data_IF_870773060309
#
_entry.id   IF_870773060309
#
_cell.length_a   1.000
_cell.length_b   1.000
_cell.length_c   1.000
_cell.angle_alpha   90.00
_cell.angle_beta   90.00
_cell.angle_gamma   90.00
#
_symmetry.space_group_name_H-M   'P 1'
#
loop_
_entity.id
_entity.type
_entity.pdbx_description
1 polymer ?
#
# COMPACT_ATOMS: atom_id res chain seq x y z
N UNK A 1 40.92 66.15 -22.21
CA UNK A 1 40.56 64.63 -21.55
C UNK A 1 39.71 64.15 -21.22
N UNK A 2 38.31 64.54 -22.13
CA UNK A 2 37.28 63.95 -21.60
C UNK A 2 36.83 62.21 -21.68
N UNK A 3 36.70 61.90 -20.68
CA UNK A 3 35.98 60.76 -19.88
C UNK A 3 34.71 60.50 -20.63
N UNK A 4 35.38 59.83 -21.39
CA UNK A 4 33.32 59.01 -22.68
C UNK A 4 32.60 57.81 -21.66
N UNK A 5 31.56 58.34 -20.88
CA UNK A 5 30.98 57.63 -20.09
C UNK A 5 30.51 56.55 -21.15
N UNK A 6 30.55 55.24 -21.00
CA UNK A 6 30.12 53.86 -21.55
C UNK A 6 28.62 53.97 -21.09
N UNK A 7 27.54 53.53 -21.97
CA UNK A 7 26.12 53.48 -21.21
C UNK A 7 25.92 51.67 -20.71
N UNK A 8 25.85 51.78 -19.64
CA UNK A 8 25.60 50.29 -19.01
C UNK A 8 23.96 49.36 -19.51
N UNK A 9 24.02 48.65 -20.59
CA UNK A 9 23.15 48.23 -20.25
C UNK A 9 22.50 47.10 -19.35
N UNK A 10 20.85 47.86 -18.96
CA UNK A 10 20.10 47.45 -18.00
C UNK A 10 20.06 45.74 -18.42
N UNK A 11 20.71 45.12 -17.41
CA UNK A 11 20.28 43.39 -17.22
C UNK A 11 18.80 43.34 -16.42
N UNK A 12 18.08 43.28 -17.76
CA UNK A 12 16.52 42.52 -17.70
C UNK A 12 16.83 41.21 -17.14
N UNK A 13 16.89 41.72 -15.31
CA UNK A 13 16.24 40.33 -14.66
C UNK A 13 14.54 40.47 -14.65
N UNK A 14 14.16 39.40 -14.74
CA UNK A 14 12.37 39.03 -15.44
C UNK A 14 11.51 40.45 -14.85
N UNK A 15 10.35 40.70 -15.66
CA UNK A 15 9.65 41.56 -15.19
C UNK A 15 9.27 41.39 -13.92
N UNK A 16 9.78 42.36 -13.03
CA UNK A 16 9.15 42.65 -11.74
C UNK A 16 8.70 44.20 -11.91
N UNK A 17 7.58 44.95 -12.05
CA UNK A 17 7.25 46.26 -12.01
C UNK A 17 6.40 45.66 -10.44
N UNK A 18 6.60 46.92 -9.47
CA UNK A 18 6.55 47.49 -8.84
C UNK A 18 5.29 48.03 -8.72
N UNK A 19 4.18 48.06 -9.66
CA UNK A 19 3.12 49.02 -9.54
C UNK A 19 2.41 49.10 -8.03
N UNK A 20 2.02 49.85 -7.50
CA UNK A 20 1.19 49.94 -6.00
C UNK A 20 -0.13 49.55 -5.83
N UNK A 21 0.01 48.29 -6.63
CA UNK A 21 -1.65 47.37 -6.25
C UNK A 21 -1.15 46.39 -6.29
N UNK A 22 -0.14 46.16 -4.78
CA UNK A 22 0.28 44.54 -4.79
C UNK A 22 -0.67 43.98 -3.50
N UNK A 23 -1.67 44.30 -3.64
CA UNK A 23 -2.41 43.68 -2.04
C UNK A 23 -3.22 42.46 -2.97
N UNK A 24 -3.75 42.23 -4.17
CA UNK A 24 -4.67 41.16 -4.71
C UNK A 24 -3.60 40.51 -5.72
N UNK A 25 -2.36 40.69 -6.39
CA UNK A 25 -1.86 39.46 -7.05
C UNK A 25 -1.88 38.29 -6.29
N UNK A 26 -2.41 37.05 -7.07
CA UNK A 26 -2.24 36.32 -6.34
C UNK A 26 -0.76 35.56 -5.96
N UNK A 27 -0.92 34.88 -5.24
CA UNK A 27 0.65 35.02 -4.85
C UNK A 27 0.97 33.03 -5.95
N UNK A 28 1.54 33.94 -7.01
CA UNK A 28 1.70 33.06 -7.95
C UNK A 28 3.04 32.12 -7.71
N UNK A 29 2.54 30.96 -6.98
CA UNK A 29 3.41 29.88 -6.45
C UNK A 29 3.76 28.64 -7.39
N UNK A 30 4.45 29.27 -7.88
CA UNK A 30 4.90 28.29 -9.31
C UNK A 30 5.81 27.62 -8.96
N UNK A 31 5.79 26.69 -9.04
CA UNK A 31 7.18 26.24 -8.75
C UNK A 31 8.02 26.24 -9.73
N UNK A 32 9.24 26.33 -9.59
CA UNK A 32 10.27 27.08 -10.47
C UNK A 32 10.02 25.91 -11.57
N UNK A 33 9.99 25.81 -13.04
CA UNK A 33 10.10 25.10 -13.54
C UNK A 33 11.19 25.01 -14.84
N UNK A 34 12.10 25.89 -14.38
CA UNK A 34 13.35 26.10 -14.95
C UNK A 34 14.58 25.99 -14.06
N UNK A 35 15.54 25.28 -14.67
CA UNK A 35 16.47 25.75 -13.36
C UNK A 35 17.74 26.89 -13.83
N UNK A 36 18.37 27.42 -12.59
CA UNK A 36 19.16 28.49 -12.78
C UNK A 36 20.37 27.87 -13.28
N UNK A 37 20.51 28.07 -14.33
CA UNK A 37 21.83 27.94 -15.35
C UNK A 37 23.43 28.12 -14.79
N UNK A 38 24.32 27.07 -14.62
CA UNK A 38 25.24 27.66 -14.83
C UNK A 38 25.72 28.14 -16.29
N UNK A 39 26.82 28.97 -15.83
CA UNK A 39 27.95 29.48 -16.79
C UNK A 39 29.15 29.92 -16.79
N UNK A 40 29.81 30.35 -18.01
CA UNK A 40 31.41 30.10 -17.89
C UNK A 40 31.04 31.52 -17.87
N UNK A 41 32.49 31.84 -17.40
CA UNK A 41 33.09 33.30 -17.20
C UNK A 41 33.35 33.90 -18.77
N UNK A 42 33.72 35.11 -18.79
CA UNK A 42 33.55 35.78 -20.43
C UNK A 42 34.96 34.77 -20.95
N UNK A 43 36.14 35.20 -20.46
CA UNK A 43 37.08 34.54 -20.57
C UNK A 43 36.90 32.88 -20.92
N UNK A 44 36.53 32.18 -21.26
CA UNK A 44 36.23 30.70 -21.12
C UNK A 44 34.99 30.70 -22.33
N UNK A 45 34.63 31.92 -23.14
CA UNK A 45 33.65 31.73 -23.79
C UNK A 45 33.44 32.01 -25.31
N UNK A 46 34.87 31.48 -25.71
CA UNK A 46 35.43 30.99 -27.14
C UNK A 46 36.09 29.39 -27.28
N UNK A 47 35.97 28.64 -26.17
CA UNK A 47 35.78 27.22 -25.97
C UNK A 47 34.75 26.44 -25.88
N UNK A 48 34.45 25.76 -27.03
CA UNK A 48 33.60 25.13 -27.63
C UNK A 48 33.79 23.59 -26.39
N UNK A 49 34.52 22.83 -25.96
CA UNK A 49 34.40 21.76 -25.13
C UNK A 49 34.25 21.82 -24.00
N UNK A 50 34.62 23.61 -23.10
CA UNK A 50 33.69 24.09 -22.00
C UNK A 50 32.50 24.44 -21.83
N UNK A 51 31.76 25.11 -23.11
CA UNK A 51 30.93 25.55 -23.27
C UNK A 51 30.24 24.07 -23.27
N UNK A 52 30.05 22.89 -24.26
CA UNK A 52 29.84 21.43 -24.46
C UNK A 52 29.57 20.82 -22.88
N UNK A 53 30.47 20.72 -22.11
CA UNK A 53 30.17 20.92 -20.83
C UNK A 53 29.23 21.31 -19.62
N UNK A 54 29.43 22.37 -19.69
CA UNK A 54 28.45 23.14 -19.32
C UNK A 54 26.49 23.57 -20.07
N UNK A 55 26.81 23.26 -20.79
CA UNK A 55 25.62 22.90 -21.53
C UNK A 55 24.80 21.74 -20.97
N UNK A 56 25.59 20.35 -20.88
CA UNK A 56 25.36 18.63 -20.62
C UNK A 56 25.06 18.87 -19.11
N UNK A 57 25.82 19.39 -18.50
CA UNK A 57 25.38 19.80 -16.79
C UNK A 57 24.04 20.47 -16.50
N UNK A 58 24.26 21.54 -17.30
CA UNK A 58 22.44 21.93 -17.04
C UNK A 58 21.69 21.31 -17.57
N UNK A 59 21.52 20.61 -18.67
CA UNK A 59 20.69 19.54 -18.96
C UNK A 59 20.22 18.37 -18.05
N UNK A 60 21.37 18.20 -17.68
CA UNK A 60 21.19 17.05 -16.60
C UNK A 60 20.54 17.32 -15.41
N UNK A 61 21.18 18.40 -15.16
CA UNK A 61 20.29 19.47 -13.41
C UNK A 61 19.24 19.64 -13.91
N UNK A 62 18.35 19.95 -15.25
CA UNK A 62 17.13 20.24 -15.69
C UNK A 62 16.13 19.22 -15.70
N UNK A 63 17.03 18.10 -15.80
CA UNK A 63 16.25 16.48 -15.96
C UNK A 63 15.58 16.15 -14.55
N UNK A 64 17.17 16.34 -13.66
CA UNK A 64 16.82 16.19 -11.80
C UNK A 64 15.27 17.37 -11.63
N UNK A 65 15.26 18.04 -11.94
CA UNK A 65 14.64 19.39 -11.53
C UNK A 65 13.02 18.62 -12.15
N UNK A 66 12.96 17.80 -13.57
CA UNK A 66 11.79 17.60 -13.93
C UNK A 66 11.19 16.28 -13.07
N UNK A 67 12.00 15.44 -12.85
CA UNK A 67 11.97 14.31 -12.63
C UNK A 67 11.55 14.53 -11.10
N UNK A 68 12.01 15.90 -10.25
CA UNK A 68 11.29 15.52 -8.92
C UNK A 68 10.09 16.47 -8.87
N UNK A 69 9.60 17.05 -9.79
CA UNK A 69 8.09 17.96 -9.81
C UNK A 69 7.30 16.87 -10.33
N UNK A 70 7.85 15.77 -11.23
CA UNK A 70 6.42 14.85 -11.57
C UNK A 70 6.94 13.42 -10.55
N UNK A 71 7.59 13.69 -10.09
CA UNK A 71 7.42 12.46 -9.14
C UNK A 71 7.30 12.98 -6.97
N UNK A 72 6.07 13.04 -6.73
CA UNK A 72 5.61 13.87 -5.17
C UNK A 72 6.13 12.55 -4.88
N UNK A 73 6.98 12.15 -4.06
CA UNK A 73 7.02 11.02 -2.87
C UNK A 73 6.18 10.74 -1.63
N UNK A 74 5.20 11.52 -1.77
CA UNK A 74 4.13 11.77 -1.29
C UNK A 74 2.96 10.71 -1.61
N UNK A 75 2.91 11.09 -2.92
CA UNK A 75 1.88 10.27 -3.74
C UNK A 75 2.74 8.51 -4.32
N UNK A 76 2.77 7.84 -3.62
CA UNK A 76 3.30 6.47 -3.23
C UNK A 76 2.78 5.64 -4.26
N UNK A 77 1.44 5.81 -4.76
CA UNK A 77 -0.04 5.28 -5.50
C UNK A 77 0.93 5.33 -6.90
N UNK A 78 1.52 6.37 -7.43
CA UNK A 78 2.39 6.94 -8.67
C UNK A 78 2.97 6.13 -9.09
N UNK A 79 2.90 5.39 -10.93
CA UNK A 79 3.45 4.42 -11.16
C UNK A 79 4.96 4.83 -11.47
N UNK A 80 5.53 6.38 -11.40
CA UNK A 80 6.75 6.42 -11.40
C UNK A 80 7.39 6.11 -10.17
N UNK A 81 6.93 5.33 -8.94
CA UNK A 81 7.38 4.95 -7.40
C UNK A 81 7.28 3.69 -7.82
N UNK A 82 8.35 2.90 -7.89
CA UNK A 82 8.60 1.55 -8.19
C UNK A 82 9.71 0.29 -7.46
N UNK A 83 9.41 -0.64 -7.26
CA UNK A 83 11.22 -1.08 -7.08
C UNK A 83 11.49 -0.70 -5.55
N UNK A 84 12.75 -0.43 -5.88
CA UNK A 84 13.16 0.16 -5.20
C UNK A 84 13.65 1.28 -4.62
N UNK A 85 12.67 2.01 -4.95
CA UNK A 85 12.54 3.57 -4.85
C UNK A 85 11.11 3.78 -3.98
N UNK A 86 9.94 2.42 -4.10
CA UNK A 86 8.56 2.29 -3.39
C UNK A 86 9.15 1.72 -1.91
N UNK A 87 10.53 0.72 -2.07
CA UNK A 87 10.79 0.55 -0.82
C UNK A 87 11.27 1.27 0.23
N UNK A 88 12.13 2.51 -0.38
CA UNK A 88 13.05 3.40 0.18
C UNK A 88 11.98 4.24 0.59
N UNK A 89 10.46 4.93 0.20
CA UNK A 89 9.61 5.65 0.47
C UNK A 89 8.99 4.99 1.22
N UNK A 90 8.37 3.55 1.28
CA UNK A 90 7.89 3.12 2.35
C UNK A 90 8.51 2.79 3.84
N UNK A 91 9.32 2.39 3.34
CA UNK A 91 10.48 1.84 4.94
C UNK A 91 10.68 2.96 5.41
N UNK A 92 11.64 3.98 4.51
CA UNK A 92 12.12 5.12 4.83
C UNK A 92 11.10 6.22 5.55
N UNK A 93 9.95 6.54 4.91
CA UNK A 93 9.39 7.66 4.81
C UNK A 93 8.10 7.14 5.85
N UNK A 94 7.76 5.80 5.68
CA UNK A 94 6.68 5.88 6.57
C UNK A 94 6.71 4.53 7.21
N UNK A 95 7.72 4.32 7.58
CA UNK A 95 8.08 3.14 8.56
C UNK A 95 7.31 1.50 8.02
N UNK A 96 6.53 1.71 7.03
CA UNK A 96 5.91 0.05 6.65
C UNK A 96 6.74 -0.49 5.96
N UNK A 97 7.84 -2.04 5.90
CA UNK A 97 8.24 -2.65 5.53
C UNK A 97 7.49 -3.20 4.57
N UNK A 98 8.19 -3.85 3.32
CA UNK A 98 7.06 -4.29 2.28
C UNK A 98 6.75 -5.81 2.88
N UNK A 99 5.96 -6.30 3.01
CA UNK A 99 5.59 -7.53 2.98
C UNK A 99 6.09 -8.83 2.50
N UNK A 100 6.09 -9.96 3.30
CA UNK A 100 6.69 -10.97 2.55
C UNK A 100 5.01 -12.27 2.54
N UNK A 101 4.86 -12.56 1.54
CA UNK A 101 3.81 -13.27 1.76
C UNK A 101 4.29 -14.89 1.80
N UNK A 102 3.53 -15.24 2.74
CA UNK A 102 3.82 -16.62 2.57
C UNK A 102 2.33 -17.91 2.27
N UNK A 103 2.67 -18.56 1.62
CA UNK A 103 1.05 -19.52 1.52
C UNK A 103 1.71 -20.82 2.08
N UNK A 104 2.56 -20.70 3.22
CA UNK A 104 2.57 -21.83 4.07
C UNK A 104 1.32 -22.86 4.04
N UNK A 105 1.05 -23.75 3.92
CA UNK A 105 0.05 -24.77 4.10
C UNK A 105 0.91 -26.06 5.02
N UNK A 106 0.37 -26.26 6.14
CA UNK A 106 0.40 -27.57 6.92
C UNK A 106 -0.10 -28.49 6.66
N UNK A 107 0.26 -29.39 5.87
CA UNK A 107 -0.72 -30.44 5.74
C UNK A 107 -0.30 -31.37 6.69
N UNK A 108 -0.90 -32.28 7.38
CA UNK A 108 -1.30 -33.11 8.11
C UNK A 108 -1.96 -34.30 7.86
N UNK A 109 -1.37 -35.47 7.05
CA UNK A 109 -1.87 -36.65 6.67
C UNK A 109 -2.37 -37.41 7.69
N UNK A 110 -3.72 -38.01 7.77
CA UNK A 110 -4.40 -38.23 8.82
C UNK A 110 -5.15 -39.12 8.85
N UNK A 111 -5.59 -40.01 7.50
CA UNK A 111 -6.48 -41.26 7.35
C UNK A 111 -5.37 -42.61 6.29
N UNK A 112 -6.67 -43.64 6.40
CA UNK A 112 -5.42 -44.68 5.63
C UNK A 112 -5.98 -44.60 4.17
N UNK A 113 -4.95 -44.77 3.60
CA UNK A 113 -4.87 -45.04 2.23
C UNK A 113 -4.39 -43.50 1.30
N UNK A 114 -4.24 -42.49 2.48
CA UNK A 114 -3.54 -41.08 2.04
C UNK A 114 -1.89 -41.22 1.39
N UNK A 115 -0.99 -42.35 1.71
CA UNK A 115 0.44 -41.80 1.63
C UNK A 115 0.54 -43.89 1.60
N UNK A 116 1.64 -43.97 0.46
CA UNK A 116 2.38 -45.01 -0.09
C UNK A 116 2.42 -46.30 1.07
N UNK A 117 2.53 -47.44 1.21
CA UNK A 117 3.17 -48.75 1.95
C UNK A 117 4.01 -48.25 2.36
N UNK A 118 3.98 -48.80 3.42
CA UNK A 118 5.47 -48.73 4.31
C UNK A 118 6.60 -47.47 4.33
N UNK A 119 5.71 -46.50 4.16
CA UNK A 119 6.42 -44.90 3.95
C UNK A 119 6.40 -44.15 5.34
N UNK A 120 5.71 -44.54 5.84
CA UNK A 120 5.88 -43.70 7.68
C UNK A 120 5.69 -44.77 8.67
N UNK A 121 7.11 -44.48 9.54
CA UNK A 121 6.91 -45.68 10.84
C UNK A 121 5.72 -45.55 11.73
N UNK A 122 5.54 -47.05 12.14
CA UNK A 122 4.16 -46.69 13.32
C UNK A 122 3.94 -46.04 14.53
N UNK A 123 2.85 -45.78 14.68
CA UNK A 123 2.87 -44.50 15.57
C UNK A 123 2.68 -43.25 15.35
N UNK A 124 3.63 -42.79 13.39
CA UNK A 124 3.99 -41.47 13.03
C UNK A 124 3.50 -41.10 12.86
N UNK A 125 3.15 -39.32 12.35
CA UNK A 125 2.45 -38.86 11.73
C UNK A 125 3.54 -37.81 10.56
N UNK A 126 3.12 -37.52 9.08
CA UNK A 126 3.86 -37.19 8.33
C UNK A 126 3.57 -35.57 8.86
N UNK A 127 4.22 -34.48 8.82
CA UNK A 127 3.83 -33.04 8.29
C UNK A 127 4.91 -32.60 7.61
N UNK A 128 3.91 -32.41 6.24
CA UNK A 128 4.48 -31.54 5.16
C UNK A 128 4.37 -29.85 5.11
N UNK A 129 5.04 -29.19 5.53
CA UNK A 129 5.26 -27.85 4.99
C UNK A 129 5.94 -27.64 3.85
N UNK A 130 4.52 -26.90 3.10
CA UNK A 130 4.69 -26.38 1.61
C UNK A 130 4.35 -25.21 1.70
N UNK A 131 5.60 -24.06 1.37
CA UNK A 131 5.33 -22.93 1.19
C UNK A 131 6.22 -22.50 0.44
N UNK A 132 6.09 -20.97 -0.78
CA UNK A 132 6.31 -20.19 -1.35
C UNK A 132 6.94 -18.89 -0.35
N UNK A 133 7.89 -18.18 0.26
CA UNK A 133 7.52 -16.82 1.09
C UNK A 133 8.14 -16.01 -0.86
N UNK A 134 7.22 -15.06 -0.91
CA UNK A 134 7.59 -14.70 -2.10
C UNK A 134 7.26 -12.61 -1.63
N UNK A 135 8.39 -12.05 -2.02
CA UNK A 135 7.84 -10.36 -1.65
C UNK A 135 6.76 -9.93 -2.49
N UNK A 136 5.81 -9.34 -1.68
CA UNK A 136 4.94 -8.71 -2.44
C UNK A 136 5.05 -7.86 -3.76
N UNK A 137 4.54 -8.27 -4.89
CA UNK A 137 4.33 -7.22 -5.74
C UNK A 137 4.04 -5.60 -5.45
N UNK A 138 4.53 -4.80 -6.27
CA UNK A 138 5.11 -3.53 -5.83
C UNK A 138 3.18 -2.74 -5.97
N UNK A 139 2.09 -3.02 -6.53
CA UNK A 139 0.99 -2.77 -6.47
C UNK A 139 0.58 -3.67 -5.11
N UNK A 140 0.38 -4.60 -4.42
CA UNK A 140 0.07 -5.40 -3.24
C UNK A 140 0.88 -4.67 -2.30
N UNK A 141 2.04 -4.10 -2.23
CA UNK A 141 2.56 -3.21 -1.13
C UNK A 141 2.37 -1.72 -1.45
N UNK A 142 2.10 -1.16 -2.50
CA UNK A 142 1.02 0.11 -2.45
C UNK A 142 -0.54 0.33 -2.20
N UNK A 143 -1.16 -1.00 -1.77
CA UNK A 143 -2.41 -0.87 -1.52
C UNK A 143 -2.32 -1.25 0.48
N UNK A 144 -0.60 -1.97 0.74
CA UNK A 144 -1.03 -2.23 2.13
C UNK A 144 -0.15 -1.02 2.71
N UNK A 145 0.25 0.04 2.08
CA UNK A 145 0.50 1.63 2.52
C UNK A 145 -0.50 2.66 2.51
N UNK A 146 -1.67 2.04 1.45
CA UNK A 146 -3.10 2.68 1.43
C UNK A 146 -4.14 2.16 2.44
N UNK A 147 -3.63 0.92 2.92
CA UNK A 147 -4.14 0.72 3.90
C UNK A 147 -4.26 1.32 5.43
N UNK A 148 -2.97 1.79 5.20
CA UNK A 148 -2.50 2.11 6.74
C UNK A 148 -2.60 3.71 6.53
N UNK A 149 -2.55 4.35 5.18
CA UNK A 149 -2.34 6.04 5.79
C UNK A 149 -3.18 6.54 4.71
N UNK A 150 -4.15 6.31 4.35
CA UNK A 150 -5.51 6.31 3.63
C UNK A 150 -6.23 7.13 4.62
N UNK A 151 -6.12 8.46 4.48
CA UNK A 151 -6.84 9.91 5.46
C UNK A 151 -8.11 9.63 5.11
N UNK A 152 -8.88 9.58 3.59
CA UNK A 152 -10.27 9.71 3.16
C UNK A 152 -11.47 8.68 3.39
N UNK A 153 -10.51 8.11 4.85
CA UNK A 153 -11.62 6.89 5.76
C UNK A 153 -12.06 7.65 6.53
N UNK A 154 -12.05 8.94 7.17
CA UNK A 154 -12.18 9.84 8.01
C UNK A 154 -11.61 9.20 9.51
N UNK A 155 -11.92 10.06 10.40
CA UNK A 155 -11.27 9.93 12.10
C UNK A 155 -11.67 8.53 12.87
N UNK A 156 -13.45 8.37 12.39
CA UNK A 156 -13.93 7.49 13.13
C UNK A 156 -14.43 5.55 12.28
N UNK A 157 -13.43 4.75 12.07
CA UNK A 157 -14.16 3.73 11.66
C UNK A 157 -15.29 3.21 12.02
N UNK A 158 -16.13 2.91 11.20
CA UNK A 158 -16.74 1.94 11.02
C UNK A 158 -17.15 0.58 9.91
N UNK A 159 -18.23 0.11 10.65
CA UNK A 159 -18.29 -1.07 9.42
C UNK A 159 -18.45 -0.54 7.46
N UNK A 160 -19.14 0.22 7.35
CA UNK A 160 -19.01 1.26 5.88
C UNK A 160 -17.69 1.26 5.48
N UNK A 161 -16.87 1.93 6.29
CA UNK A 161 -15.52 2.22 6.14
C UNK A 161 -14.66 1.12 6.22
N UNK A 162 -14.64 0.59 6.60
CA UNK A 162 -14.23 -1.42 6.55
C UNK A 162 -14.44 -1.94 5.15
N UNK A 163 -15.55 -1.57 4.63
CA UNK A 163 -16.68 -2.24 3.81
C UNK A 163 -15.51 -1.28 2.47
N UNK A 164 -15.16 0.16 2.50
CA UNK A 164 -15.03 0.91 1.56
C UNK A 164 -13.24 0.10 1.20
N UNK A 165 -12.22 0.44 2.67
CA UNK A 165 -11.29 0.09 2.95
C UNK A 165 -10.65 -1.31 2.18
N UNK A 166 -11.54 -2.38 2.26
CA UNK A 166 -11.50 -3.60 1.72
C UNK A 166 -11.75 -3.41 -0.18
N UNK A 167 -12.92 -2.65 -0.11
CA UNK A 167 -13.09 -2.04 -1.68
C UNK A 167 -11.80 -1.74 -2.45
N UNK A 168 -11.52 -1.00 -1.57
CA UNK A 168 -10.24 -0.35 -2.19
C UNK A 168 -9.22 -1.34 -2.44
N UNK A 169 -8.79 -1.48 -1.30
CA UNK A 169 -7.51 -2.86 -1.61
C UNK A 169 -7.48 -3.79 -2.05
N UNK A 170 -8.91 -4.72 -2.76
CA UNK A 170 -9.25 -5.25 -4.57
C UNK A 170 -9.30 -4.75 -5.52
N UNK A 171 -10.07 -3.50 -4.94
CA UNK A 171 -9.95 -2.74 -6.98
C UNK A 171 -9.31 -1.79 -6.98
N UNK A 172 -8.89 -1.17 -6.39
CA UNK A 172 -8.18 -0.16 -6.28
C UNK A 172 -6.64 -0.58 -6.97
N UNK A 173 -6.31 -0.18 -8.07
CA UNK A 173 -5.24 -0.47 -8.61
C UNK A 173 -3.87 0.39 -8.30
N UNK A 174 -2.90 -0.30 -7.40
CA UNK A 174 -1.43 0.53 -6.47
C UNK A 174 -2.59 1.32 -5.63
N UNK A 175 -3.50 0.82 -5.01
CA UNK A 175 -4.31 1.29 -3.73
C UNK A 175 -4.54 2.81 -4.00
N UNK A 176 -5.15 3.14 -5.65
CA UNK A 176 -6.06 4.37 -5.40
C UNK A 176 -7.15 4.04 -5.45
N UNK A 177 -7.99 5.47 -4.98
CA UNK A 177 -9.46 5.88 -4.86
C UNK A 177 -9.90 4.83 -5.84
N UNK A 178 -11.29 4.05 -5.19
CA UNK A 178 -12.45 3.53 -6.09
C UNK A 178 -13.75 4.32 -6.08
N UNK A 179 -14.68 4.53 -7.15
CA UNK A 179 -16.13 5.00 -7.14
C UNK A 179 -16.94 3.70 -6.35
N UNK A 180 -17.98 4.57 -5.98
CA UNK A 180 -18.65 3.92 -4.83
C UNK A 180 -19.39 2.30 -5.19
N UNK A 181 -19.43 2.06 -6.38
CA UNK A 181 -20.28 1.08 -7.15
C UNK A 181 -20.04 -0.38 -6.98
N UNK A 182 -18.60 -0.59 -6.69
CA UNK A 182 -17.56 -1.39 -6.13
C UNK A 182 -17.89 -1.90 -4.76
N UNK A 183 -18.60 -1.30 -4.05
CA UNK A 183 -18.62 -2.03 -2.64
C UNK A 183 -20.07 -2.41 -3.05
N UNK A 184 -20.99 -2.74 -3.76
CA UNK A 184 -21.79 -4.07 -3.52
C UNK A 184 -21.13 -5.17 -4.01
N UNK A 185 -19.41 -5.03 -4.73
CA UNK A 185 -18.99 -7.03 -4.47
C UNK A 185 -18.25 -6.98 -2.80
N UNK A 186 -18.25 -6.49 -2.40
CA UNK A 186 -18.02 -6.82 -1.00
C UNK A 186 -18.46 -7.02 0.39
N UNK A 187 -19.26 -8.10 0.86
CA UNK A 187 -20.12 -8.32 1.93
C UNK A 187 -19.42 -8.30 2.82
N UNK A 188 -20.13 -7.92 4.24
CA UNK A 188 -19.64 -7.26 5.92
C UNK A 188 -20.62 -8.04 6.44
N UNK A 189 -20.52 -9.50 6.91
CA UNK A 189 -21.80 -9.99 8.23
C UNK A 189 -20.90 -10.12 9.24
N UNK A 190 -21.62 -9.58 10.54
CA UNK A 190 -21.13 -9.78 11.77
C UNK A 190 -21.93 -10.89 12.25
N UNK A 191 -21.39 -12.32 12.84
CA UNK A 191 -21.97 -13.31 13.47
C UNK A 191 -22.61 -12.94 15.19
N UNK A 192 -23.97 -12.60 15.08
CA UNK A 192 -24.36 -11.92 16.68
C UNK A 192 -23.43 -12.84 17.95
N UNK A 193 -23.45 -12.37 19.00
CA UNK A 193 -23.23 -12.81 20.59
C UNK A 193 -24.69 -13.97 20.20
N UNK A 194 -24.34 -15.18 19.92
CA UNK A 194 -25.00 -16.19 20.58
C UNK A 194 -24.73 -17.61 20.80
N UNK A 195 -24.98 -18.34 21.68
CA UNK A 195 -24.77 -20.44 21.54
C UNK A 195 -25.01 -20.38 20.23
N UNK A 196 -23.83 -20.74 19.72
CA UNK A 196 -23.96 -22.00 18.45
C UNK A 196 -24.09 -22.98 18.91
N UNK A 197 -25.10 -23.71 19.39
CA UNK A 197 -25.30 -24.79 19.72
C UNK A 197 -26.76 -25.29 20.33
N UNK A 198 -27.87 -25.28 19.81
CA UNK A 198 -28.97 -25.47 20.40
C UNK A 198 -28.75 -26.65 21.34
N UNK A 199 -29.13 -26.31 22.75
CA UNK A 199 -29.17 -27.18 23.30
C UNK A 199 -29.43 -28.81 23.41
N UNK A 200 -29.68 -29.84 22.62
CA UNK A 200 -29.72 -31.11 22.49
C UNK A 200 -30.08 -31.47 23.76
N UNK A 201 -31.89 -31.37 24.23
CA UNK A 201 -31.93 -32.11 25.70
C UNK A 201 -32.22 -33.49 24.96
N UNK A 202 -31.08 -34.73 25.21
CA UNK A 202 -30.73 -35.52 25.01
C UNK A 202 -32.00 -36.66 26.07
N UNK A 203 -32.39 -37.52 25.29
CA UNK A 203 -33.47 -38.59 25.41
C UNK A 203 -32.51 -38.94 26.87
N UNK A 204 -33.43 -38.98 27.66
CA UNK A 204 -32.84 -39.91 29.26
C UNK A 204 -31.81 -41.01 29.01
N UNK A 205 -30.95 -41.06 29.33
CA UNK A 205 -30.14 -41.78 29.31
C UNK A 205 -28.92 -42.30 28.33
N UNK A 206 -28.70 -41.80 27.49
CA UNK A 206 -28.19 -41.70 25.35
C UNK A 206 -26.60 -41.05 25.61
N UNK A 207 -26.33 -40.55 26.73
CA UNK A 207 -24.75 -39.61 26.57
C UNK A 207 -24.17 -40.32 27.68
N UNK A 208 -23.07 -40.80 27.27
CA UNK A 208 -21.51 -40.87 28.51
C UNK A 208 -21.97 -40.39 29.53
N UNK A 209 -21.08 -41.02 31.09
CA UNK A 209 -20.99 -40.15 32.06
C UNK A 209 -19.74 -39.38 31.84
N UNK A 210 -19.43 -37.91 31.79
CA UNK A 210 -18.79 -36.56 31.47
C UNK A 210 -18.87 -36.47 29.94
N UNK A 211 -19.75 -36.97 28.85
CA UNK A 211 -20.04 -36.03 27.26
C UNK A 211 -20.52 -34.90 27.37
N UNK A 212 -20.33 -34.03 28.72
CA UNK A 212 -20.53 -32.43 28.28
C UNK A 212 -19.75 -31.50 27.65
N UNK A 213 -20.15 -31.22 26.10
CA UNK A 213 -19.69 -30.66 25.31
C UNK A 213 -18.81 -29.57 26.16
N UNK A 214 -17.67 -29.07 26.13
CA UNK A 214 -16.92 -27.88 26.26
C UNK A 214 -18.00 -26.58 25.29
N UNK A 215 -18.41 -25.96 26.39
CA UNK A 215 -18.27 -24.80 26.18
C UNK A 215 -17.74 -24.14 25.34
N UNK A 216 -17.45 -23.85 24.06
CA UNK A 216 -16.62 -23.32 22.96
C UNK A 216 -16.64 -21.55 23.74
N UNK A 217 -15.84 -21.02 24.10
CA UNK A 217 -15.83 -19.76 25.03
C UNK A 217 -16.51 -18.87 24.04
N UNK A 218 -16.98 -17.37 24.90
CA UNK A 218 -17.73 -16.83 23.98
C UNK A 218 -17.61 -16.38 22.87
N UNK A 219 -18.37 -16.93 21.87
CA UNK A 219 -18.28 -16.71 20.61
C UNK A 219 -17.63 -15.51 20.08
N UNK A 220 -16.30 -15.65 20.02
CA UNK A 220 -14.88 -14.47 19.49
C UNK A 220 -16.27 -13.68 18.47
N UNK A 221 -16.24 -12.20 18.89
CA UNK A 221 -17.05 -11.78 17.70
C UNK A 221 -16.47 -11.55 16.77
N UNK A 222 -17.39 -12.22 15.63
CA UNK A 222 -16.47 -12.36 14.39
C UNK A 222 -17.23 -11.49 13.14
N UNK A 223 -16.50 -10.97 11.96
CA UNK A 223 -16.57 -10.88 11.14
C UNK A 223 -16.78 -11.02 9.88
N UNK A 224 -17.12 -11.57 9.16
CA UNK A 224 -16.78 -12.50 7.91
C UNK A 224 -17.00 -11.25 6.97
N UNK A 225 -15.85 -11.35 6.22
CA UNK A 225 -15.66 -10.31 4.97
C UNK A 225 -15.25 -11.29 4.09
N UNK A 226 -16.89 -11.23 3.18
CA UNK A 226 -16.91 -11.97 1.83
C UNK A 226 -16.71 -10.72 0.80
N UNK A 227 -15.71 -11.86 -0.50
CA UNK A 227 -14.98 -10.55 -1.51
C UNK A 227 -15.26 -11.79 -2.99
N UNK A 228 -15.24 -11.49 -4.07
CA UNK A 228 -15.12 -12.45 -5.15
C UNK A 228 -13.77 -12.81 -5.52
N UNK A 229 -13.48 -14.09 -5.57
CA UNK A 229 -12.07 -14.48 -6.08
C UNK A 229 -11.42 -14.10 -7.02
N UNK A 230 -10.45 -13.17 -6.71
CA UNK A 230 -9.42 -12.98 -7.33
C UNK A 230 -7.94 -13.04 -6.89
N UNK A 231 -6.54 -13.21 -7.43
CA UNK A 231 -5.57 -13.59 -6.67
C UNK A 231 -5.13 -12.33 -5.56
N UNK A 232 -5.45 -11.12 -5.88
CA UNK A 232 -5.83 -10.02 -5.40
C UNK A 232 -6.25 -9.93 -3.98
N UNK A 233 -7.26 -10.74 -3.45
CA UNK A 233 -8.13 -11.01 -2.44
C UNK A 233 -7.77 -12.42 -2.18
N UNK A 234 -7.01 -13.30 -2.13
CA UNK A 234 -6.33 -14.35 -1.44
C UNK A 234 -4.78 -13.77 -0.88
N UNK A 235 -4.24 -12.83 -1.87
CA UNK A 235 -3.40 -11.84 -1.13
C UNK A 235 -3.89 -10.98 -0.11
N UNK A 236 -4.71 -10.63 -0.10
CA UNK A 236 -5.68 -10.08 1.32
C UNK A 236 -5.61 -10.47 2.69
N UNK A 237 -6.19 -12.07 2.11
CA UNK A 237 -6.60 -13.27 3.20
C UNK A 237 -5.14 -13.25 3.68
N UNK A 238 -4.45 -13.60 3.10
CA UNK A 238 -2.92 -13.82 3.31
C UNK A 238 -2.44 -12.69 4.63
N UNK A 239 -2.00 -11.48 3.72
CA UNK A 239 -2.09 -10.31 4.50
C UNK A 239 -2.89 -10.01 5.73
N UNK A 240 -3.99 -10.58 5.99
CA UNK A 240 -4.85 -10.17 6.91
C UNK A 240 -4.71 -11.07 8.11
N UNK A 241 -4.09 -12.60 7.99
CA UNK A 241 -4.15 -13.54 8.98
C UNK A 241 -2.74 -13.85 9.22
N UNK A 242 -1.74 -13.02 8.59
CA UNK A 242 -0.30 -12.68 8.87
C UNK A 242 -0.18 -11.60 9.15
N UNK A 243 -1.27 -10.70 10.15
CA UNK A 243 -1.34 -9.67 10.82
C UNK A 243 -1.05 -7.96 10.05
N UNK A 244 -0.60 -8.43 8.79
CA UNK A 244 0.17 -7.17 8.27
C UNK A 244 -0.97 -6.08 8.27
N UNK A 245 -2.17 -6.31 8.04
CA UNK A 245 -3.33 -5.28 7.44
C UNK A 245 -3.95 -4.75 9.82
N UNK A 246 -3.75 -3.99 9.75
CA UNK A 246 -4.11 -3.20 11.00
C UNK A 246 -6.03 -3.15 10.99
N UNK A 247 -6.53 -3.58 11.80
CA UNK A 247 -8.23 -3.57 12.05
C UNK A 247 -8.15 -2.85 12.86
N UNK A 248 -9.20 -1.89 12.95
CA UNK A 248 -9.71 -1.28 14.53
C UNK A 248 -10.77 -1.63 15.24
N UNK A 249 -11.15 -3.22 15.75
CA UNK A 249 -11.83 -3.60 15.82
C UNK A 249 -11.52 -5.09 16.83
N UNK A 250 -11.61 -4.80 17.64
CA UNK A 250 -11.51 -6.43 18.76
C UNK A 250 -12.55 -7.27 18.32
N UNK A 251 -12.14 -7.63 17.37
CA UNK A 251 -13.12 -8.63 16.65
C UNK A 251 -12.25 -9.69 15.69
N UNK A 252 -12.41 -10.92 15.66
CA UNK A 252 -11.83 -11.81 14.61
C UNK A 252 -12.51 -11.63 13.47
N UNK A 253 -11.20 -12.09 12.29
CA UNK A 253 -11.70 -11.45 10.88
C UNK A 253 -11.81 -12.50 10.07
N UNK A 254 -12.52 -13.14 9.32
CA UNK A 254 -12.34 -13.93 8.85
C UNK A 254 -13.11 -13.97 7.12
N UNK A 255 -11.72 -13.77 6.19
CA UNK A 255 -12.31 -13.66 4.58
C UNK A 255 -12.56 -14.89 4.18
N UNK A 256 -13.88 -14.99 3.40
CA UNK A 256 -14.03 -15.74 2.75
C UNK A 256 -14.11 -15.21 1.04
N UNK A 257 -13.33 -16.55 0.26
CA UNK A 257 -13.73 -15.71 -1.35
C UNK A 257 -14.97 -16.90 -1.99
N UNK A 258 -15.34 -16.05 -2.43
CA UNK A 258 -16.53 -16.54 -3.21
C UNK A 258 -16.46 -16.91 -4.79
N UNK A 259 -16.97 -17.80 -5.14
CA UNK A 259 -16.73 -18.52 -6.75
C UNK A 259 -17.42 -17.92 -7.65
#
# INVERSE_FOLDING_TARGET
>A
MQIESFPVQPVVLGNFILGTDALDAPINTGTLQTLIQSYLYRQYSDDDDLQAFVNSFNALAQGYLDWFTATPLGVYTSASINGPLLDWVGEGVYGIPRPVLSTLATHSYGSYNTVSYNSLPYNARLRKNSGTAQEASDDIYKRVLTWHLYLGDGRQMSLQWLRRRVARFLFGANGTDIPVDYLSRVSLTQTPLGNTGGFPTAPYNTQAYNSRTKRVGFAARSITITVPLSQVAQNFQTLLNEGYLALPFQVHFRVVLQS
#
